data_IF_323186605062
#
_entry.id   IF_323186605062
#
_cell.length_a   1.000
_cell.length_b   1.000
_cell.length_c   1.000
_cell.angle_alpha   90.00
_cell.angle_beta   90.00
_cell.angle_gamma   90.00
#
_symmetry.space_group_name_H-M   'P 1'
#
loop_
_entity.id
_entity.type
_entity.pdbx_description
1 polymer ?
#
# COMPACT_ATOMS: atom_id res chain seq x y z
N UNK A 1 16.97 -32.38 -17.94
CA UNK A 1 16.17 -31.87 -17.09
C UNK A 1 16.42 -30.28 -16.47
N UNK A 2 15.73 -29.26 -17.53
CA UNK A 2 15.38 -27.73 -17.27
C UNK A 2 14.82 -27.50 -16.55
N UNK A 3 15.87 -27.30 -14.87
CA UNK A 3 15.37 -26.86 -13.95
C UNK A 3 15.00 -24.65 -14.46
N UNK A 4 13.95 -24.70 -14.95
CA UNK A 4 13.17 -23.42 -14.91
C UNK A 4 13.30 -22.49 -13.58
N UNK A 5 14.29 -22.04 -13.08
CA UNK A 5 14.38 -20.95 -12.14
C UNK A 5 13.27 -20.65 -12.52
N UNK A 6 11.96 -20.69 -12.06
CA UNK A 6 10.99 -19.22 -12.12
C UNK A 6 11.49 -18.13 -11.13
N UNK A 7 11.53 -17.02 -11.57
CA UNK A 7 12.04 -15.42 -10.92
C UNK A 7 10.44 -15.95 -10.31
N UNK A 8 10.21 -16.00 -9.24
CA UNK A 8 9.06 -15.39 -8.23
C UNK A 8 9.37 -13.63 -8.27
N UNK A 9 8.84 -12.97 -9.06
CA UNK A 9 9.10 -11.73 -9.12
C UNK A 9 8.22 -11.49 -7.92
N UNK A 10 9.33 -11.55 -6.58
CA UNK A 10 8.24 -10.84 -5.42
C UNK A 10 8.29 -9.37 -6.07
N UNK A 11 6.73 -9.40 -5.67
CA UNK A 11 5.96 -8.18 -5.83
C UNK A 11 6.24 -6.90 -5.11
N UNK A 12 7.57 -6.13 -5.37
CA UNK A 12 7.87 -5.51 -4.51
C UNK A 12 6.63 -4.12 -4.27
N UNK A 13 5.84 -4.62 -3.34
CA UNK A 13 4.70 -4.08 -3.36
C UNK A 13 4.87 -2.75 -2.63
N UNK A 14 3.77 -1.97 -3.02
CA UNK A 14 3.77 -0.05 -2.55
C UNK A 14 4.73 0.12 -1.26
N UNK A 15 5.70 0.73 -1.88
CA UNK A 15 6.87 0.94 -1.22
C UNK A 15 6.32 2.75 -0.94
N UNK A 16 5.59 2.81 0.10
CA UNK A 16 5.64 4.41 0.52
C UNK A 16 6.88 4.83 1.74
N UNK A 17 7.10 5.76 1.48
CA UNK A 17 8.68 6.10 1.90
C UNK A 17 7.96 6.37 3.28
N UNK A 18 9.26 5.65 4.42
CA UNK A 18 9.55 5.82 6.03
C UNK A 18 9.71 7.13 5.84
N UNK A 19 9.19 7.55 7.49
CA UNK A 19 10.22 8.85 8.20
C UNK A 19 10.75 8.66 9.26
N UNK A 20 11.60 8.20 9.83
CA UNK A 20 12.09 8.17 10.99
C UNK A 20 12.04 9.60 11.91
N UNK A 21 11.45 10.06 12.79
CA UNK A 21 11.01 11.19 13.79
C UNK A 21 12.21 10.96 14.86
N UNK A 22 13.27 12.00 14.98
CA UNK A 22 13.80 11.83 16.20
C UNK A 22 12.71 12.61 17.77
N UNK A 23 11.90 12.76 17.43
CA UNK A 23 11.30 13.58 18.85
C UNK A 23 10.26 12.39 19.62
N UNK A 24 10.46 12.56 21.20
CA UNK A 24 9.62 11.38 21.67
C UNK A 24 7.94 12.22 21.68
N UNK A 25 7.31 11.51 21.25
CA UNK A 25 5.65 11.81 21.34
C UNK A 25 4.73 10.48 22.17
N UNK A 26 4.03 11.13 22.76
CA UNK A 26 2.86 10.21 23.14
C UNK A 26 2.04 9.33 21.87
N UNK A 27 1.56 8.29 21.39
CA UNK A 27 1.02 7.62 20.67
C UNK A 27 0.43 8.52 19.49
N UNK A 28 -0.50 9.44 20.13
CA UNK A 28 -1.51 10.21 19.54
C UNK A 28 -1.00 11.60 19.04
N UNK A 29 -0.25 11.95 19.81
CA UNK A 29 0.63 13.22 19.55
C UNK A 29 1.68 12.82 18.15
N UNK A 30 2.06 11.31 18.30
CA UNK A 30 3.13 11.27 17.27
C UNK A 30 2.03 11.15 15.60
N UNK A 31 0.56 10.39 16.17
CA UNK A 31 -0.29 9.96 15.05
C UNK A 31 -0.67 11.80 14.16
N UNK A 32 -0.67 12.48 15.51
CA UNK A 32 -1.06 13.91 14.77
C UNK A 32 0.01 14.65 14.09
N UNK A 33 1.21 14.42 14.87
CA UNK A 33 2.51 14.84 13.83
C UNK A 33 2.76 14.07 12.33
N UNK A 34 2.49 13.04 12.35
CA UNK A 34 2.55 12.66 11.01
C UNK A 34 0.92 12.78 9.95
N UNK A 35 0.24 13.08 10.62
CA UNK A 35 -0.85 13.78 10.02
C UNK A 35 -0.55 14.98 9.47
N UNK A 36 0.14 16.44 10.08
CA UNK A 36 0.01 17.44 9.96
C UNK A 36 1.54 17.27 8.84
N UNK A 37 2.31 16.59 8.64
CA UNK A 37 3.55 16.28 8.06
C UNK A 37 3.35 15.80 6.98
N UNK A 38 3.08 14.06 6.87
CA UNK A 38 3.22 13.13 6.15
C UNK A 38 2.05 13.01 6.09
N UNK A 39 1.61 11.19 5.53
CA UNK A 39 0.18 10.96 5.69
C UNK A 39 -0.39 10.54 7.03
N UNK A 40 0.47 9.48 7.75
CA UNK A 40 0.03 8.63 8.98
C UNK A 40 1.04 7.79 9.56
N UNK A 41 1.19 7.41 10.84
CA UNK A 41 2.00 6.64 11.55
C UNK A 41 2.17 5.30 10.24
N UNK A 42 3.66 4.39 10.24
CA UNK A 42 3.93 4.01 9.82
C UNK A 42 3.03 2.79 9.79
N UNK A 43 2.65 2.05 8.22
CA UNK A 43 1.52 1.03 8.14
C UNK A 43 2.49 -0.20 7.86
N UNK A 44 2.59 -1.56 8.32
CA UNK A 44 3.57 -2.95 7.80
C UNK A 44 2.51 -3.99 7.57
N UNK A 45 2.69 -4.36 6.25
CA UNK A 45 2.08 -5.39 5.20
C UNK A 45 2.63 -6.31 5.09
N UNK A 46 3.99 -6.36 5.27
CA UNK A 46 5.12 -7.65 4.71
C UNK A 46 6.17 -7.92 4.99
N UNK A 47 7.22 -8.30 5.24
CA UNK A 47 8.32 -8.39 5.60
C UNK A 47 9.60 -7.39 4.89
N UNK A 48 8.72 -6.97 3.80
CA UNK A 48 9.77 -6.12 2.98
C UNK A 48 9.75 -5.11 3.63
N UNK A 49 8.43 -4.28 4.51
CA UNK A 49 8.04 -2.99 5.08
C UNK A 49 8.65 -3.05 6.58
N UNK A 50 8.51 -4.44 6.93
CA UNK A 50 9.24 -4.54 8.18
C UNK A 50 10.76 -4.01 7.72
N UNK A 51 11.60 -4.74 6.78
CA UNK A 51 12.98 -4.90 6.43
C UNK A 51 13.19 -3.12 6.21
N UNK A 52 12.46 -2.66 5.55
CA UNK A 52 12.52 -0.72 5.29
C UNK A 52 12.14 0.08 6.21
N UNK A 53 11.11 -0.11 6.99
CA UNK A 53 11.17 0.61 8.46
C UNK A 53 12.60 0.25 9.15
N UNK A 54 12.94 -1.04 9.47
CA UNK A 54 13.90 -1.01 10.61
C UNK A 54 15.37 -0.49 9.74
N UNK A 55 15.64 -0.50 8.70
CA UNK A 55 16.62 0.54 8.16
C UNK A 55 16.71 1.61 7.90
N UNK A 56 15.72 2.42 8.34
CA UNK A 56 15.27 3.37 8.20
C UNK A 56 15.97 4.20 9.76
N UNK A 57 15.15 3.12 10.91
CA UNK A 57 15.56 3.48 12.62
C UNK A 57 17.04 3.71 12.45
N UNK A 58 17.38 4.74 12.97
CA UNK A 58 18.92 5.46 13.33
C UNK A 58 19.84 4.16 14.16
N UNK A 59 20.73 3.70 13.87
CA UNK A 59 21.44 2.47 13.72
C UNK A 59 22.18 2.66 15.29
N UNK A 60 22.17 3.66 15.48
CA UNK A 60 22.37 3.72 17.00
C UNK A 60 20.93 3.45 18.26
N UNK A 61 20.27 3.63 17.61
CA UNK A 61 18.51 4.01 18.31
C UNK A 61 18.76 2.23 18.83
N UNK A 62 18.71 2.24 20.26
CA UNK A 62 18.54 0.59 20.85
C UNK A 62 17.19 0.47 21.55
N UNK A 63 16.28 1.36 21.10
CA UNK A 63 15.02 1.61 21.49
C UNK A 63 14.10 1.32 20.64
N UNK A 64 12.35 0.97 20.80
CA UNK A 64 11.85 0.90 19.84
C UNK A 64 10.64 1.96 19.55
N UNK A 65 10.28 2.29 18.35
CA UNK A 65 9.51 3.21 17.92
C UNK A 65 7.84 3.08 17.69
N UNK A 66 7.27 4.11 17.78
CA UNK A 66 5.41 4.03 17.33
C UNK A 66 5.49 3.48 15.81
N UNK A 67 4.27 2.96 15.72
CA UNK A 67 3.88 2.49 14.41
C UNK A 67 2.15 2.67 14.64
N UNK A 68 1.66 2.71 13.47
CA UNK A 68 -0.01 2.95 13.35
C UNK A 68 -0.84 1.86 13.82
N UNK A 69 -0.22 0.82 14.24
CA UNK A 69 -1.09 -0.59 15.10
C UNK A 69 -0.74 0.31 16.22
N UNK A 70 -3.23 0.17 16.44
CA UNK A 70 -3.55 0.68 17.81
C UNK A 70 -4.93 -0.48 17.80
N UNK A 71 -4.89 -0.93 19.07
CA UNK A 71 -5.99 -1.82 19.56
C UNK A 71 -7.61 -0.07 19.43
N UNK A 72 -8.14 -1.06 18.78
CA UNK A 72 -9.53 0.26 19.25
C UNK A 72 -10.54 -0.07 20.60
N UNK A 73 -11.40 0.52 20.56
CA UNK A 73 -12.79 0.28 21.25
C UNK A 73 -13.53 -1.20 21.71
N UNK A 74 -13.70 -1.86 20.23
CA UNK A 74 -14.19 -3.22 20.11
C UNK A 74 -12.87 -4.34 20.33
N UNK A 75 -11.78 -3.73 20.67
CA UNK A 75 -10.39 -4.50 21.23
C UNK A 75 -10.00 -5.11 20.16
N UNK A 76 -10.45 -4.49 18.67
CA UNK A 76 -9.59 -5.38 17.83
C UNK A 76 -8.61 -4.19 17.32
N UNK A 77 -7.32 -4.87 16.70
CA UNK A 77 -5.98 -4.25 16.30
C UNK A 77 -6.73 -3.85 14.43
N UNK A 78 -5.89 -2.26 14.70
CA UNK A 78 -6.68 -1.60 12.67
C UNK A 78 -5.19 -0.48 12.99
N UNK A 79 -5.30 -0.45 11.75
CA UNK A 79 -4.22 0.73 11.39
C UNK A 79 -4.49 2.27 11.68
N UNK A 80 -4.02 2.86 11.64
CA UNK A 80 -4.52 4.29 11.86
C UNK A 80 -4.64 5.13 10.59
N UNK A 81 -4.49 4.78 9.77
CA UNK A 81 -4.53 4.85 7.77
C UNK A 81 -5.99 4.66 8.03
N UNK A 82 -6.79 3.72 8.74
CA UNK A 82 -7.58 3.09 8.79
C UNK A 82 -8.19 1.74 7.74
N UNK A 83 -7.23 1.18 7.38
CA UNK A 83 -6.96 0.03 6.85
C UNK A 83 -7.11 -1.40 7.40
N UNK A 84 -8.13 -2.15 6.90
CA UNK A 84 -8.31 -3.44 7.13
C UNK A 84 -7.10 -4.38 7.20
N UNK A 85 -6.59 -4.55 7.41
CA UNK A 85 -5.19 -5.44 6.89
C UNK A 85 -4.73 -6.62 7.99
N UNK A 86 -4.93 -6.12 9.24
CA UNK A 86 -4.54 -6.81 10.61
C UNK A 86 -4.61 -7.85 10.19
N UNK A 87 -5.51 -8.79 9.94
CA UNK A 87 -5.64 -10.42 9.65
C UNK A 87 -4.82 -10.67 8.26
N UNK A 88 -4.07 -9.81 8.09
CA UNK A 88 -3.01 -10.81 6.53
C UNK A 88 -1.94 -10.70 7.00
N UNK A 89 -1.23 -10.30 7.85
CA UNK A 89 0.35 -9.89 8.37
C UNK A 89 0.29 -9.02 9.94
N UNK A 90 0.78 -10.38 10.68
CA UNK A 90 2.01 -9.29 11.99
C UNK A 90 3.19 -10.10 12.12
N UNK A 91 3.61 -9.44 13.24
CA UNK A 91 5.01 -9.60 13.41
C UNK A 91 5.70 -9.47 14.94
N UNK A 92 3.88 -9.94 16.27
CA UNK A 92 4.25 -9.62 17.48
C UNK A 92 5.49 -10.74 17.72
N UNK A 93 6.02 -9.92 18.86
CA UNK A 93 6.72 -10.99 19.59
C UNK A 93 6.30 -11.74 20.13
N UNK A 94 7.33 -12.86 20.84
CA UNK A 94 7.32 -13.51 21.86
C UNK A 94 6.45 -13.24 23.09
N UNK A 95 5.17 -13.79 23.49
CA UNK A 95 4.09 -13.53 24.30
C UNK A 95 3.60 -12.52 24.60
N UNK A 96 3.47 -11.63 22.95
CA UNK A 96 2.93 -10.12 22.70
C UNK A 96 1.81 -10.68 22.11
N UNK A 97 0.33 -10.03 21.54
CA UNK A 97 0.03 -8.25 22.91
C UNK A 97 -0.36 -9.21 24.05
N UNK A 98 0.27 -9.08 24.86
CA UNK A 98 -0.10 -9.04 26.63
C UNK A 98 -1.43 -8.60 27.08
N UNK A 99 -2.20 -7.75 26.48
CA UNK A 99 -3.57 -7.50 26.21
C UNK A 99 -3.76 -6.04 27.36
N UNK A 100 -2.53 -5.80 28.06
CA UNK A 100 -2.89 -4.17 28.87
C UNK A 100 -2.52 -3.16 28.36
N UNK A 101 -2.65 -3.01 27.28
CA UNK A 101 -2.19 -2.17 26.84
C UNK A 101 -3.21 -1.84 25.33
N UNK A 102 -2.69 -0.43 24.34
CA UNK A 102 -3.80 -0.39 23.01
C UNK A 102 -2.71 0.39 22.20
N UNK A 103 -1.42 0.71 22.18
CA UNK A 103 -0.87 1.49 21.00
C UNK A 103 0.68 0.24 20.73
N UNK A 104 1.00 0.16 19.62
CA UNK A 104 1.83 -0.52 19.38
C UNK A 104 3.36 -0.08 18.84
N UNK A 105 4.36 -0.18 19.53
CA UNK A 105 6.04 0.32 19.38
C UNK A 105 6.58 -1.31 18.51
N UNK A 106 7.24 -0.89 17.48
CA UNK A 106 8.62 -2.07 17.00
C UNK A 106 9.72 -1.78 17.48
N UNK A 107 10.48 -3.05 17.02
CA UNK A 107 11.74 -3.13 18.19
C UNK A 107 12.48 -3.61 17.37
N UNK A 108 13.75 -4.16 16.52
CA UNK A 108 14.25 -4.75 15.56
C UNK A 108 13.22 -5.48 14.78
N UNK A 109 12.06 -4.73 14.02
CA UNK A 109 10.85 -5.50 13.57
C UNK A 109 9.76 -6.34 14.10
N UNK A 110 9.82 -6.83 15.16
CA UNK A 110 9.10 -7.68 16.26
C UNK A 110 8.26 -6.16 17.08
N UNK A 111 6.61 -6.22 16.97
CA UNK A 111 5.87 -5.52 17.71
C UNK A 111 5.47 -5.98 18.83
N UNK A 112 5.14 -5.25 19.92
CA UNK A 112 5.20 -4.76 21.32
C UNK A 112 3.92 -4.14 21.79
N UNK A 113 2.77 -4.57 22.50
CA UNK A 113 1.47 -3.56 23.22
C UNK A 113 2.39 -2.53 23.96
N UNK A 114 2.00 -1.33 24.13
CA UNK A 114 2.55 -0.57 24.80
C UNK A 114 1.68 0.68 25.07
N UNK A 115 1.63 0.98 26.71
CA UNK A 115 1.09 2.35 27.19
C UNK A 115 0.79 3.59 26.10
N UNK A 116 -0.01 4.19 25.43
CA UNK A 116 -0.45 4.79 24.28
C UNK A 116 0.31 6.27 24.80
N UNK A 117 0.12 6.68 26.33
CA UNK A 117 0.97 7.54 26.58
C UNK A 117 2.60 7.42 26.84
N UNK A 118 3.19 6.69 26.68
CA UNK A 118 4.48 6.32 26.45
C UNK A 118 5.37 7.44 25.46
N UNK A 119 6.02 8.47 26.15
CA UNK A 119 7.30 9.00 24.63
C UNK A 119 8.05 8.49 23.98
N UNK A 120 7.78 7.94 22.55
CA UNK A 120 8.84 7.41 22.21
C UNK A 120 9.22 7.89 21.02
N UNK A 121 10.17 7.72 20.01
CA UNK A 121 10.51 8.21 18.63
C UNK A 121 9.65 7.16 17.93
N UNK A 122 9.52 7.66 16.73
CA UNK A 122 8.08 7.19 15.47
C UNK A 122 8.48 6.93 14.52
N UNK A 123 7.32 6.39 13.33
CA UNK A 123 8.20 6.55 11.68
C UNK A 123 6.65 7.04 11.26
N UNK A 124 6.35 7.37 10.49
CA UNK A 124 5.64 8.35 9.46
C UNK A 124 5.78 7.41 8.36
N UNK A 125 4.68 7.48 7.47
CA UNK A 125 4.93 6.99 6.15
C UNK A 125 3.97 8.11 5.23
N UNK A 126 4.64 7.96 4.52
CA UNK A 126 4.06 9.28 3.13
C UNK A 126 3.35 8.41 2.22
N UNK A 127 1.92 8.54 1.45
CA UNK A 127 1.60 8.41 0.35
C UNK A 127 2.35 9.52 -0.51
N UNK A 128 3.08 9.17 -1.92
CA UNK A 128 3.35 9.70 -2.68
C UNK A 128 2.53 10.54 -3.96
N UNK A 129 1.23 10.27 -3.23
CA UNK A 129 0.07 10.56 -4.18
C UNK A 129 0.08 9.65 -5.73
N UNK A 130 -0.47 10.35 -6.74
CA UNK A 130 -0.79 9.84 -7.80
C UNK A 130 -0.32 10.47 -9.04
N UNK A 131 0.45 10.46 -9.68
CA UNK A 131 0.74 11.17 -11.15
C UNK A 131 0.55 10.26 -12.82
N UNK A 132 -0.10 10.93 -12.98
CA UNK A 132 -0.80 11.03 -14.84
C UNK A 132 0.36 10.96 -15.90
N UNK A 133 0.63 9.71 -16.12
CA UNK A 133 1.98 9.86 -18.21
C UNK A 133 0.76 10.11 -18.76
N UNK A 134 0.95 10.76 -19.74
CA UNK A 134 -0.16 10.83 -20.49
C UNK A 134 0.08 10.01 -22.07
N UNK A 135 1.49 9.28 -22.00
CA UNK A 135 2.27 8.56 -23.11
C UNK A 135 1.56 7.19 -23.20
N UNK A 136 1.37 6.97 -24.44
CA UNK A 136 0.74 5.77 -24.46
C UNK A 136 1.32 4.48 -24.25
N UNK A 137 1.20 3.13 -23.39
CA UNK A 137 2.15 2.15 -23.36
C UNK A 137 1.72 0.65 -23.43
N UNK A 138 1.91 -0.44 -23.53
CA UNK A 138 1.07 -1.47 -23.06
C UNK A 138 1.28 -1.49 -21.79
N UNK A 139 0.83 -2.09 -20.67
CA UNK A 139 0.19 -2.30 -19.61
C UNK A 139 2.04 -2.82 -19.05
N UNK A 140 2.96 -3.89 -19.42
CA UNK A 140 4.24 -4.30 -18.85
C UNK A 140 4.70 -3.32 -19.45
N UNK A 141 5.25 -1.94 -20.32
CA UNK A 141 5.90 -1.04 -20.85
C UNK A 141 5.24 -0.22 -19.32
N UNK A 142 4.10 0.12 -19.30
CA UNK A 142 4.15 1.07 -18.40
C UNK A 142 4.26 1.17 -16.51
N UNK A 143 4.19 -0.41 -16.31
CA UNK A 143 4.66 -0.74 -15.10
C UNK A 143 6.23 -0.53 -15.17
N UNK A 144 6.98 -1.28 -16.34
CA UNK A 144 8.42 -0.95 -16.34
C UNK A 144 9.07 0.54 -16.28
N UNK A 145 8.15 0.91 -16.66
CA UNK A 145 8.76 3.10 -16.68
C UNK A 145 7.68 3.54 -15.56
N UNK A 146 6.89 3.12 -14.62
CA UNK A 146 6.52 3.80 -12.79
C UNK A 146 8.07 3.13 -12.03
N UNK A 147 7.94 1.75 -12.26
CA UNK A 147 9.21 1.74 -11.37
C UNK A 147 10.44 2.08 -11.75
N UNK A 148 10.82 2.53 -12.76
CA UNK A 148 12.31 3.11 -13.28
C UNK A 148 12.29 4.55 -12.73
N UNK A 149 10.77 5.26 -12.90
CA UNK A 149 10.66 6.93 -12.65
C UNK A 149 10.07 6.86 -11.57
N UNK A 150 9.58 6.50 -11.24
CA UNK A 150 8.09 6.41 -9.72
C UNK A 150 8.50 5.36 -8.85
N UNK A 151 7.03 5.31 -8.07
CA UNK A 151 7.34 3.79 -7.64
C UNK A 151 6.70 2.63 -8.40
N UNK A 152 5.61 2.64 -8.67
CA UNK A 152 4.98 1.17 -9.80
C UNK A 152 3.32 2.20 -9.77
N UNK A 153 2.70 1.40 -10.94
CA UNK A 153 1.09 1.04 -11.26
C UNK A 153 1.07 1.07 -9.73
N UNK A 154 -0.04 2.00 -9.67
CA UNK A 154 -1.14 1.42 -8.26
C UNK A 154 -2.37 0.40 -8.27
N UNK A 155 -2.13 -0.29 -7.63
CA UNK A 155 -3.39 -1.35 -6.79
C UNK A 155 -4.12 -0.72 -6.10
N UNK A 156 -5.57 -0.10 -6.26
CA UNK A 156 -6.59 0.73 -5.41
C UNK A 156 -7.68 -0.65 -4.51
N UNK A 157 -6.82 -0.12 -3.32
CA UNK A 157 -7.36 -0.39 -1.84
C UNK A 157 -9.03 -0.33 -1.25
N UNK A 158 -8.87 1.13 -1.64
CA UNK A 158 -10.65 1.97 -1.15
C UNK A 158 -10.66 2.42 -2.36
N UNK A 159 -12.53 3.41 -1.98
CA UNK A 159 -13.12 3.99 -2.59
C UNK A 159 -12.27 5.38 -2.79
N UNK A 160 -11.41 5.97 -1.83
CA UNK A 160 -10.93 7.05 -1.66
C UNK A 160 -9.78 7.18 -2.51
N UNK A 161 -9.07 6.41 -1.98
CA UNK A 161 -8.05 6.40 -3.95
C UNK A 161 -8.58 6.24 -4.78
N UNK A 162 -9.79 5.37 -5.37
CA UNK A 162 -10.07 5.65 -6.47
C UNK A 162 -10.74 6.77 -6.76
N UNK A 163 -11.47 7.74 -5.92
CA UNK A 163 -11.39 9.02 -6.17
C UNK A 163 -11.15 9.67 -6.17
N UNK A 164 -9.55 9.83 -5.47
CA UNK A 164 -8.28 10.62 -5.69
C UNK A 164 -7.90 10.27 -7.11
N UNK A 165 -7.66 9.27 -7.59
CA UNK A 165 -7.08 8.66 -9.01
C UNK A 165 -8.30 9.39 -9.70
N UNK A 166 -9.94 9.11 -9.85
CA UNK A 166 -10.90 9.87 -11.11
C UNK A 166 -10.78 11.04 -10.81
N UNK A 167 -9.90 11.83 -9.58
CA UNK A 167 -10.30 13.68 -9.82
C UNK A 167 -8.87 14.35 -10.68
N UNK A 168 -7.63 13.54 -10.65
CA UNK A 168 -6.71 13.31 -11.40
C UNK A 168 -6.66 13.47 -12.99
N UNK A 169 -7.75 13.17 -13.37
CA UNK A 169 -8.03 12.82 -14.98
C UNK A 169 -8.62 13.59 -15.61
N UNK A 170 -8.33 14.89 -16.58
CA UNK A 170 -8.94 15.81 -17.13
C UNK A 170 -9.59 15.04 -18.70
N UNK A 171 -9.35 14.02 -18.92
CA UNK A 171 -9.74 13.06 -20.10
C UNK A 171 -10.40 12.38 -20.29
N UNK A 172 -11.67 11.73 -21.52
CA UNK A 172 -11.87 10.92 -20.92
C UNK A 172 -11.78 9.49 -21.79
N UNK A 173 -10.64 8.70 -21.01
CA UNK A 173 -9.62 7.81 -21.61
C UNK A 173 -9.67 6.72 -20.81
N UNK A 174 -9.26 5.78 -21.11
CA UNK A 174 -8.78 4.44 -20.07
C UNK A 174 -7.61 4.95 -19.45
N UNK A 175 -7.28 4.31 -18.35
CA UNK A 175 -5.73 4.05 -17.82
C UNK A 175 -5.16 3.22 -17.71
N UNK A 176 -4.20 2.43 -17.66
CA UNK A 176 -3.66 1.44 -16.71
C UNK A 176 -3.29 1.91 -15.43
N UNK A 177 -3.87 0.70 -15.01
CA UNK A 177 -3.49 0.42 -12.61
C UNK A 177 -2.77 -0.79 -12.88
N UNK A 178 -2.56 -0.77 -11.74
CA UNK A 178 -1.64 -1.91 -11.37
C UNK A 178 -2.02 -3.65 -11.17
N UNK A 179 -3.68 -3.14 -10.95
CA UNK A 179 -4.25 -4.70 -11.12
C UNK A 179 -3.85 -5.39 -12.19
N UNK A 180 -3.05 -6.73 -11.80
CA UNK A 180 -3.60 -7.31 -13.13
C UNK A 180 -3.34 -8.74 -12.33
N UNK A 181 -4.74 -9.89 -13.42
CA UNK A 181 -5.02 -10.77 -13.24
C UNK A 181 -3.45 -12.23 -13.37
N UNK A 182 -2.90 -12.68 -12.22
CA UNK A 182 -2.13 -13.76 -11.68
C UNK A 182 -2.80 -14.75 -11.23
N UNK A 183 -4.01 -15.01 -10.98
CA UNK A 183 -4.80 -16.29 -11.13
C UNK A 183 -6.18 -15.85 -10.84
N UNK A 184 -7.31 -15.75 -10.85
CA UNK A 184 -8.25 -16.51 -10.21
C UNK A 184 -8.79 -17.78 -10.16
N UNK A 185 -8.58 -18.60 -8.92
CA UNK A 185 -9.39 -19.48 -8.33
C UNK A 185 -9.00 -19.66 -7.01
N UNK A 186 -9.69 -19.55 -6.16
CA UNK A 186 -10.16 -20.08 -4.93
C UNK A 186 -8.79 -19.44 -3.90
N UNK A 187 -9.21 -18.90 -2.81
CA UNK A 187 -8.94 -18.34 -1.74
C UNK A 187 -10.37 -17.47 -0.96
N UNK A 188 -11.17 -18.10 -0.12
CA UNK A 188 -12.29 -17.49 0.60
C UNK A 188 -12.37 -15.71 1.05
N UNK A 189 -11.21 -15.64 1.29
CA UNK A 189 -10.35 -14.11 1.19
C UNK A 189 -10.47 -13.34 0.24
N UNK A 190 -10.66 -13.52 -1.19
CA UNK A 190 -10.78 -12.66 -1.96
C UNK A 190 -12.05 -11.27 -2.06
N UNK A 191 -12.73 -12.27 -1.26
CA UNK A 191 -14.20 -11.16 -1.09
C UNK A 191 -14.06 -9.88 -0.33
N UNK A 192 -12.82 -9.97 0.21
CA UNK A 192 -12.18 -9.00 1.23
C UNK A 192 -11.82 -7.73 0.46
N UNK A 193 -11.36 -7.76 -0.57
CA UNK A 193 -10.57 -6.55 -1.34
C UNK A 193 -11.71 -5.69 -2.08
N UNK A 194 -11.19 -4.26 -1.98
CA UNK A 194 -12.45 -3.23 -2.76
C UNK A 194 -12.17 -3.46 -4.09
N UNK A 195 -13.00 -3.39 -4.61
CA UNK A 195 -13.62 -3.57 -6.20
C UNK A 195 -14.55 -2.36 -6.70
N UNK A 196 -14.34 -2.08 -7.78
CA UNK A 196 -14.70 -0.82 -8.71
C UNK A 196 -15.01 -1.27 -9.83
N UNK A 197 -15.12 -2.70 -10.50
CA UNK A 197 -15.70 -3.32 -11.41
C UNK A 197 -16.83 -2.69 -12.47
N UNK A 198 -16.88 -2.13 -13.03
CA UNK A 198 -17.95 -1.70 -14.16
C UNK A 198 -19.46 -2.78 -14.55
N UNK A 199 -20.42 -2.65 -14.88
CA UNK A 199 -21.49 -4.06 -14.92
C UNK A 199 -21.02 -5.19 -16.15
N UNK A 200 -21.11 -6.21 -15.58
CA UNK A 200 -20.21 -7.19 -16.70
C UNK A 200 -18.92 -7.00 -16.84
N UNK A 201 -18.59 -6.73 -15.78
CA UNK A 201 -16.51 -6.76 -15.64
C UNK A 201 -16.59 -7.48 -14.14
N UNK A 202 -15.30 -8.30 -14.15
CA UNK A 202 -14.67 -8.66 -14.75
C UNK A 202 -15.78 -9.93 -16.38
N UNK A 203 -14.90 -9.35 -17.40
CA UNK A 203 -15.63 -10.54 -18.16
C UNK A 203 -15.38 -12.01 -18.49
N UNK A 204 -16.10 -13.09 -18.16
CA UNK A 204 -15.56 -14.68 -18.28
C UNK A 204 -14.90 -15.24 -19.87
N UNK A 205 -15.30 -14.33 -20.70
CA UNK A 205 -14.92 -14.84 -21.82
C UNK A 205 -13.42 -14.77 -22.51
N UNK A 206 -12.72 -16.00 -23.15
CA UNK A 206 -11.56 -16.03 -23.33
C UNK A 206 -11.49 -14.58 -24.01
N UNK A 207 -10.02 -13.97 -24.35
CA UNK A 207 -9.48 -13.16 -24.89
C UNK A 207 -9.87 -11.45 -24.47
N UNK A 208 -10.59 -11.97 -23.26
CA UNK A 208 -10.81 -10.67 -22.34
C UNK A 208 -9.37 -9.14 -22.37
N UNK A 209 -8.12 -10.44 -21.92
CA UNK A 209 -7.13 -10.18 -21.22
C UNK A 209 -7.15 -9.95 -19.73
N UNK A 210 -5.51 -9.93 -19.19
CA UNK A 210 -5.29 -9.86 -17.92
C UNK A 210 -5.19 -8.65 -16.79
N UNK A 211 -5.17 -7.67 -18.23
CA UNK A 211 -4.65 -6.04 -17.66
C UNK A 211 -6.09 -5.19 -17.47
N UNK A 212 -5.88 -4.86 -15.97
CA UNK A 212 -7.22 -3.76 -16.00
C UNK A 212 -6.62 -2.38 -16.24
N UNK A 213 -7.48 -1.67 -16.84
CA UNK A 213 -7.89 -0.04 -17.17
C UNK A 213 -8.79 0.21 -16.21
N UNK A 214 -8.93 1.79 -15.76
CA UNK A 214 -9.78 2.40 -14.96
C UNK A 214 -10.41 3.29 -16.17
N UNK A 215 -11.61 3.25 -16.24
CA UNK A 215 -12.24 4.36 -17.11
C UNK A 215 -12.54 5.60 -16.41
N UNK A 216 -12.40 6.60 -16.73
CA UNK A 216 -12.86 7.66 -16.18
C UNK A 216 -13.59 8.52 -16.44
N UNK A 217 -14.52 8.05 -17.85
CA UNK A 217 -15.49 8.90 -18.03
C UNK A 217 -16.69 7.35 -17.67
N UNK A 218 -16.84 6.34 -16.88
CA UNK A 218 -17.48 5.65 -16.30
C UNK A 218 -16.94 5.94 -14.58
N UNK A 219 -17.01 6.89 -13.95
CA UNK A 219 -16.44 7.19 -12.65
C UNK A 219 -15.51 6.57 -11.66
N UNK A 220 -14.21 6.05 -12.60
CA UNK A 220 -13.43 5.26 -12.34
C UNK A 220 -13.78 3.63 -12.28
N UNK A 221 -14.79 3.20 -13.07
CA UNK A 221 -14.85 1.99 -12.88
C UNK A 221 -14.00 1.13 -13.71
N UNK A 222 -13.68 -0.09 -13.50
CA UNK A 222 -12.91 -1.00 -13.51
C UNK A 222 -12.91 -2.04 -15.13
N UNK A 223 -12.21 -2.10 -16.03
CA UNK A 223 -12.56 -3.14 -17.14
C UNK A 223 -11.45 -4.09 -17.36
N UNK A 224 -11.56 -5.14 -17.42
CA UNK A 224 -10.82 -5.62 -18.22
C UNK A 224 -10.19 -5.45 -19.79
N UNK A 225 -8.78 -5.57 -19.70
CA UNK A 225 -8.59 -5.25 -21.62
C UNK A 225 -7.16 -6.10 -21.63
N UNK A 226 -6.89 -6.53 -23.33
CA UNK A 226 -5.45 -6.81 -23.32
C UNK A 226 -4.48 -6.11 -23.17
N UNK A 227 -3.54 -6.51 -22.92
CA UNK A 227 -2.40 -5.98 -22.09
C UNK A 227 -1.28 -5.70 -23.32
N UNK A 228 -1.69 -5.81 -24.04
CA UNK A 228 -0.87 -5.39 -25.84
C UNK A 228 -1.28 -3.86 -26.08
N UNK A 229 -2.81 -3.90 -25.40
CA UNK A 229 -3.37 -2.10 -25.88
C UNK A 229 -2.56 -1.01 -25.74
N UNK A 230 -2.13 0.26 -26.22
CA UNK A 230 -1.85 1.18 -25.42
C UNK A 230 -2.69 2.59 -24.76
N UNK A 231 -2.39 2.40 -24.01
CA UNK A 231 -3.04 3.19 -22.50
C UNK A 231 -2.20 4.06 -21.98
N UNK A 232 -2.73 5.31 -21.46
CA UNK A 232 -2.16 6.38 -20.41
C UNK A 232 -2.06 5.63 -19.29
N UNK A 233 -1.03 5.90 -18.54
CA UNK A 233 -1.05 5.26 -17.10
C UNK A 233 -1.00 6.01 -15.72
N UNK A 234 -1.34 5.49 -14.97
CA UNK A 234 -1.30 6.32 -13.73
C UNK A 234 0.15 5.68 -12.94
N UNK A 235 1.01 6.36 -12.25
CA UNK A 235 1.96 5.89 -11.38
C UNK A 235 1.73 6.53 -9.85
N UNK A 236 2.06 5.34 -8.93
CA UNK A 236 2.61 6.10 -7.20
C UNK A 236 3.35 7.26 -7.56
N UNK A 237 3.33 8.26 -7.11
CA UNK A 237 4.13 9.41 -7.11
C UNK A 237 5.63 8.75 -6.90
N UNK A 238 6.68 9.55 -6.91
CA UNK A 238 7.98 9.55 -6.49
C UNK A 238 8.34 10.10 -5.38
N UNK A 239 9.53 10.17 -4.75
CA UNK A 239 10.14 11.81 -3.73
C UNK A 239 10.89 12.05 -5.18
N UNK A 240 10.06 13.66 -5.01
CA UNK A 240 10.96 14.67 -5.98
C UNK A 240 12.04 14.50 -5.56
N UNK A 241 13.50 14.06 -5.85
CA UNK A 241 14.74 14.36 -5.56
C UNK A 241 14.92 16.09 -6.21
N UNK A 242 14.60 16.99 -5.63
CA UNK A 242 15.26 18.67 -5.78
C UNK A 242 16.37 18.92 -5.63
#
# INVERSE_FOLDING_TARGET
MLILTGLFWSSSALSHPYHYINVRMSWPEAQSYCRERFTDLATVYSMDDVNRLVNIVDAGYSGSVWIGLKRGTLKRWGWSNGENTTSQYYNWASGQPNGDEDCVSTYAGVWHDMLCSNKRYFVCYENSGYILIQSTKNWTDAQSYCRQNYTDLPTIHNSEQNNQINKILLSENYIWIGLFLDSWERSDKWSLFFRHWAAGQPSMSSGSGDCVGMSTADSGKWFQHRCDLQHPFICHGGEFNI
#
